data_IF_210799863278
#
_entry.id   IF_210799863278
#
_cell.length_a   1.000
_cell.length_b   1.000
_cell.length_c   1.000
_cell.angle_alpha   90.00
_cell.angle_beta   90.00
_cell.angle_gamma   90.00
#
_symmetry.space_group_name_H-M   'P 1'
#
loop_
_entity.id
_entity.type
_entity.pdbx_description
1 polymer ?
#
# COMPACT_ATOMS: atom_id res chain seq x y z
N UNK A 1 -9.57 -39.26 -2.57
CA UNK A 1 -9.50 -39.50 -4.09
C UNK A 1 -8.33 -38.75 -4.39
N UNK A 2 -6.89 -39.00 -5.21
CA UNK A 2 -6.05 -37.88 -5.29
C UNK A 2 -6.42 -36.73 -6.77
N UNK A 3 -5.82 -35.90 -6.48
CA UNK A 3 -5.91 -34.34 -7.44
C UNK A 3 -5.44 -34.68 -8.73
N UNK A 4 -4.59 -36.07 -8.88
CA UNK A 4 -3.96 -36.48 -10.18
C UNK A 4 -5.42 -37.11 -10.72
N UNK A 5 -5.99 -37.71 -10.08
CA UNK A 5 -7.15 -38.61 -10.93
C UNK A 5 -7.85 -37.65 -11.26
N UNK A 6 -8.65 -36.56 -10.79
CA UNK A 6 -9.38 -35.48 -10.91
C UNK A 6 -8.85 -34.66 -12.54
N UNK A 7 -7.66 -34.99 -12.66
CA UNK A 7 -7.09 -34.43 -13.81
C UNK A 7 -7.05 -35.14 -15.02
N UNK A 8 -7.42 -36.65 -15.07
CA UNK A 8 -7.37 -37.23 -15.81
C UNK A 8 -9.03 -37.88 -16.35
N UNK A 9 -9.78 -37.20 -15.44
CA UNK A 9 -11.62 -37.51 -15.77
C UNK A 9 -11.87 -35.96 -16.25
N UNK A 10 -11.29 -34.97 -15.92
CA UNK A 10 -11.69 -33.52 -16.21
C UNK A 10 -10.60 -32.38 -17.39
N UNK A 11 -9.68 -33.40 -17.73
CA UNK A 11 -8.93 -32.95 -18.56
C UNK A 11 -8.92 -31.44 -19.78
N UNK A 12 -10.25 -32.11 -20.27
CA UNK A 12 -10.73 -30.71 -21.16
C UNK A 12 -11.76 -29.63 -20.29
N UNK A 13 -11.82 -30.09 -19.31
CA UNK A 13 -12.90 -29.13 -18.73
C UNK A 13 -11.84 -28.34 -17.85
N UNK A 14 -10.59 -28.26 -17.03
CA UNK A 14 -9.78 -28.16 -16.45
C UNK A 14 -8.47 -26.80 -17.53
N UNK A 15 -9.33 -26.25 -17.99
CA UNK A 15 -8.20 -24.86 -18.84
C UNK A 15 -8.25 -24.06 -17.35
N UNK A 16 -6.89 -24.40 -16.99
CA UNK A 16 -6.58 -23.09 -15.92
C UNK A 16 -5.70 -21.96 -16.59
N UNK A 17 -6.59 -21.52 -17.53
CA UNK A 17 -6.05 -20.53 -18.94
C UNK A 17 -5.12 -19.11 -17.86
N UNK A 18 -3.74 -19.67 -17.10
CA UNK A 18 -3.34 -18.52 -16.56
C UNK A 18 -2.46 -17.99 -18.46
N UNK A 19 -3.10 -17.84 -18.86
CA UNK A 19 -2.51 -17.21 -20.44
C UNK A 19 -1.08 -15.82 -20.27
N UNK A 20 -0.81 -15.61 -18.86
CA UNK A 20 -0.04 -14.38 -18.90
C UNK A 20 0.18 -14.91 -17.29
N UNK A 21 1.51 -15.35 -16.61
CA UNK A 21 2.17 -15.83 -15.87
C UNK A 21 2.75 -14.09 -15.04
N UNK A 22 3.33 -13.29 -16.40
CA UNK A 22 3.88 -12.05 -15.64
C UNK A 22 3.37 -11.18 -16.12
N UNK A 23 3.00 -9.79 -15.90
CA UNK A 23 3.25 -8.22 -16.37
C UNK A 23 4.24 -8.37 -16.74
N UNK A 24 4.76 -8.48 -17.62
CA UNK A 24 6.81 -7.96 -18.15
C UNK A 24 6.66 -7.03 -16.89
N UNK A 25 7.92 -7.21 -15.99
CA UNK A 25 8.63 -6.12 -15.51
C UNK A 25 9.01 -5.17 -15.57
N UNK A 26 8.27 -4.23 -16.73
CA UNK A 26 7.77 -2.75 -16.85
C UNK A 26 7.83 -1.76 -16.06
N UNK A 27 9.07 -0.76 -15.42
CA UNK A 27 9.04 -0.33 -14.35
C UNK A 27 7.21 -0.06 -13.80
N UNK A 28 7.82 -0.75 -12.42
CA UNK A 28 6.61 -0.77 -11.61
C UNK A 28 5.99 0.45 -10.75
N UNK A 29 6.89 1.26 -11.06
CA UNK A 29 6.61 2.83 -10.30
C UNK A 29 7.59 3.47 -10.93
N UNK A 30 7.38 4.78 -11.10
CA UNK A 30 8.17 5.75 -11.70
C UNK A 30 7.47 7.27 -10.55
N UNK A 31 8.62 7.97 -9.69
CA UNK A 31 8.42 8.79 -8.89
C UNK A 31 9.11 10.00 -9.41
N UNK A 32 8.43 11.21 -9.71
CA UNK A 32 8.89 12.79 -10.15
C UNK A 32 8.22 13.38 -8.70
N UNK A 33 9.01 13.24 -7.57
CA UNK A 33 8.92 14.49 -6.71
C UNK A 33 8.55 16.16 -7.35
N UNK A 34 7.58 16.23 -6.88
CA UNK A 34 7.22 17.95 -6.75
C UNK A 34 7.11 18.86 -5.82
N UNK A 35 8.28 19.37 -5.58
CA UNK A 35 8.42 20.52 -4.25
C UNK A 35 7.47 21.48 -4.29
N UNK A 36 7.37 22.17 -3.48
CA UNK A 36 6.24 23.15 -3.08
C UNK A 36 7.04 24.34 -3.98
N UNK A 37 7.43 25.45 -4.36
CA UNK A 37 7.46 26.78 -4.97
C UNK A 37 8.69 27.06 -4.36
N UNK A 38 8.17 27.54 -2.94
CA UNK A 38 8.88 27.72 -1.54
C UNK A 38 10.10 27.37 -1.55
N UNK A 39 10.60 26.27 -1.56
CA UNK A 39 11.99 25.47 -1.45
C UNK A 39 12.57 25.52 -3.05
N UNK A 40 12.00 26.61 -3.33
CA UNK A 40 12.64 27.04 -4.72
C UNK A 40 13.70 28.51 -4.95
N UNK A 41 12.08 29.12 -3.72
CA UNK A 41 12.36 30.24 -3.71
C UNK A 41 13.55 31.02 -2.63
N UNK A 42 13.54 32.56 -3.08
CA UNK A 42 14.63 33.21 -2.30
C UNK A 42 14.17 33.31 -0.98
N UNK A 43 12.79 33.16 0.06
CA UNK A 43 12.62 32.96 1.19
C UNK A 43 13.22 32.02 2.22
N UNK A 44 13.72 30.53 1.73
CA UNK A 44 14.79 29.52 2.28
C UNK A 44 16.15 29.93 1.75
N UNK A 45 16.32 30.78 1.24
CA UNK A 45 17.87 31.31 1.25
C UNK A 45 18.66 31.90 2.20
N UNK A 46 19.83 31.72 2.46
CA UNK A 46 20.95 32.51 3.83
C UNK A 46 20.55 33.86 3.52
N UNK A 47 20.88 34.37 2.21
CA UNK A 47 20.60 35.97 2.03
C UNK A 47 19.26 36.17 2.26
N UNK A 48 17.85 36.21 2.55
CA UNK A 48 16.65 36.25 2.52
C UNK A 48 16.97 36.56 4.41
N UNK A 49 17.50 35.32 5.06
CA UNK A 49 17.48 34.98 6.15
C UNK A 49 18.00 35.74 6.89
N UNK A 50 19.03 36.31 6.49
CA UNK A 50 20.50 37.08 7.20
C UNK A 50 19.73 38.26 7.03
N UNK A 51 19.41 38.90 5.59
CA UNK A 51 18.35 40.57 5.48
C UNK A 51 17.77 41.07 6.60
N UNK A 52 16.42 40.13 6.44
CA UNK A 52 15.79 40.14 7.85
C UNK A 52 16.77 39.75 8.97
N UNK A 53 17.60 39.28 9.81
CA UNK A 53 17.78 39.21 10.64
C UNK A 53 19.04 40.04 11.10
N UNK A 54 19.49 40.94 10.23
CA UNK A 54 20.30 41.66 10.39
C UNK A 54 20.55 43.14 9.60
N UNK A 55 19.97 43.33 8.56
CA UNK A 55 19.52 44.67 7.99
C UNK A 55 18.11 45.21 7.67
N UNK A 56 17.50 44.28 8.37
CA UNK A 56 15.88 44.61 8.21
C UNK A 56 15.69 45.33 9.46
N UNK A 57 16.74 46.17 10.01
CA UNK A 57 16.36 46.93 11.52
C UNK A 57 15.39 46.23 12.10
N UNK A 58 16.05 45.40 13.50
CA UNK A 58 16.41 45.66 14.95
C UNK A 58 16.13 46.94 14.96
N UNK A 59 15.85 47.91 14.81
CA UNK A 59 15.83 49.33 15.28
C UNK A 59 15.08 49.66 16.36
N UNK A 60 15.35 50.06 17.21
CA UNK A 60 14.50 50.45 18.80
C UNK A 60 13.13 51.04 18.65
N UNK A 61 12.67 50.74 17.64
CA UNK A 61 11.65 51.88 16.99
C UNK A 61 10.08 50.98 16.56
N UNK A 62 10.42 49.33 16.60
CA UNK A 62 9.51 48.48 16.45
C UNK A 62 8.94 48.02 17.59
N UNK A 63 8.13 47.45 17.27
CA UNK A 63 7.06 47.17 18.25
C UNK A 63 7.54 45.42 18.85
N UNK A 64 7.33 44.79 20.19
CA UNK A 64 7.68 43.28 20.35
C UNK A 64 7.44 42.31 19.75
N UNK A 65 6.28 42.76 19.43
CA UNK A 65 4.81 41.99 18.08
C UNK A 65 5.49 41.64 16.80
N UNK A 66 6.32 42.92 16.71
CA UNK A 66 6.55 42.50 15.10
C UNK A 66 7.48 41.58 14.54
N UNK A 67 7.10 41.14 13.53
CA UNK A 67 6.79 39.65 13.05
C UNK A 67 8.50 39.12 12.49
N UNK A 68 9.22 40.52 12.98
CA UNK A 68 10.58 40.84 12.25
C UNK A 68 11.43 39.83 13.69
N UNK A 69 11.01 39.92 14.71
CA UNK A 69 11.24 39.36 15.13
C UNK A 69 11.50 37.26 15.82
N UNK A 70 10.38 37.06 15.17
CA UNK A 70 10.34 35.40 15.46
C UNK A 70 10.34 35.01 13.41
N UNK A 71 10.08 36.10 12.30
CA UNK A 71 10.18 35.46 11.00
C UNK A 71 11.77 34.73 10.95
N UNK A 72 12.83 35.06 11.09
CA UNK A 72 13.87 34.32 11.00
C UNK A 72 13.83 33.11 11.09
N UNK A 73 13.04 32.57 12.53
CA UNK A 73 13.12 31.54 13.03
C UNK A 73 12.71 30.77 12.23
N UNK A 74 11.40 31.17 11.64
CA UNK A 74 10.27 30.53 10.81
C UNK A 74 11.07 30.23 9.38
N UNK A 75 11.11 30.60 9.00
CA UNK A 75 12.19 30.88 7.63
C UNK A 75 13.28 29.65 7.19
N UNK A 76 13.86 29.70 8.38
CA UNK A 76 15.44 28.59 8.81
C UNK A 76 14.31 27.48 8.84
N UNK A 77 12.97 27.47 9.52
CA UNK A 77 12.62 25.85 9.43
C UNK A 77 11.77 25.83 8.54
N UNK A 78 11.54 26.72 7.73
CA UNK A 78 11.37 26.35 6.38
C UNK A 78 12.14 25.93 5.37
N UNK A 79 13.34 26.14 5.44
CA UNK A 79 14.82 26.11 4.80
C UNK A 79 15.26 24.63 5.00
N UNK A 80 14.95 24.35 6.70
CA UNK A 80 15.11 23.19 7.14
C UNK A 80 14.17 21.84 6.79
N UNK A 81 12.61 21.97 6.23
CA UNK A 81 12.10 21.43 5.94
C UNK A 81 12.10 20.62 4.37
N UNK A 82 12.41 22.00 3.80
CA UNK A 82 12.86 21.54 1.76
C UNK A 82 14.00 20.97 1.95
N UNK A 83 15.07 21.19 2.50
CA UNK A 83 16.10 20.16 2.15
C UNK A 83 15.93 18.43 3.04
N UNK A 84 15.22 18.50 4.45
CA UNK A 84 14.94 17.73 4.54
C UNK A 84 13.68 16.68 3.80
N UNK A 85 12.95 16.95 3.11
CA UNK A 85 11.93 16.77 2.16
C UNK A 85 12.88 16.12 0.89
N UNK A 86 13.59 16.96 0.26
CA UNK A 86 14.53 16.66 -0.57
C UNK A 86 15.43 15.80 -0.59
N UNK A 87 16.19 15.70 0.90
CA UNK A 87 16.93 14.92 1.00
C UNK A 87 16.75 13.09 1.08
N UNK A 88 15.02 13.36 1.60
CA UNK A 88 14.28 12.02 1.88
C UNK A 88 13.68 11.38 0.84
N UNK A 89 13.18 12.51 -0.56
CA UNK A 89 13.00 12.08 -1.48
C UNK A 89 14.01 11.65 -2.69
N UNK A 90 14.99 12.02 -2.55
CA UNK A 90 16.46 12.03 -3.55
C UNK A 90 17.26 11.54 -2.56
N UNK A 91 17.26 10.45 -1.65
CA UNK A 91 17.93 9.32 -1.24
C UNK A 91 16.88 8.39 -1.58
N UNK A 92 16.98 8.03 -2.82
CA UNK A 92 16.59 6.58 -3.64
C UNK A 92 16.73 5.60 -2.31
N UNK A 93 17.41 5.46 -1.43
CA UNK A 93 17.81 3.98 -0.78
C UNK A 93 16.68 4.10 0.37
N UNK A 94 16.43 5.28 0.65
CA UNK A 94 14.80 5.08 1.99
C UNK A 94 13.69 4.66 0.81
N UNK A 95 13.67 5.36 -0.36
CA UNK A 95 12.05 4.93 -0.75
C UNK A 95 12.27 3.66 -1.21
N UNK A 96 13.24 2.87 -2.09
CA UNK A 96 13.57 1.69 -2.50
C UNK A 96 13.00 0.74 -1.33
N UNK A 97 13.60 1.27 0.02
CA UNK A 97 13.29 0.27 1.27
C UNK A 97 11.91 0.26 1.59
N UNK A 98 11.49 1.39 1.30
CA UNK A 98 9.71 1.76 2.05
C UNK A 98 8.73 0.86 0.93
N UNK A 99 9.43 1.31 -0.67
CA UNK A 99 8.73 -0.23 -1.61
C UNK A 99 8.89 -1.50 -1.71
N UNK A 100 10.08 -2.11 -1.59
CA UNK A 100 10.13 -3.17 -1.05
C UNK A 100 9.76 -3.70 0.50
N UNK A 101 9.08 -2.77 1.29
CA UNK A 101 8.71 -3.42 2.27
C UNK A 101 6.97 -3.09 2.20
N UNK A 102 6.46 -2.98 0.81
CA UNK A 102 4.96 -2.66 0.32
C UNK A 102 5.10 -3.48 -0.23
N UNK A 103 5.82 -4.14 -0.78
CA UNK A 103 6.33 -5.39 -2.41
C UNK A 103 5.59 -6.99 -1.75
N UNK A 104 6.47 -6.57 -0.73
CA UNK A 104 6.49 -7.87 0.24
C UNK A 104 5.29 -7.84 1.07
N UNK A 105 4.84 -6.79 1.80
CA UNK A 105 3.07 -7.08 2.50
C UNK A 105 2.31 -7.41 1.68
N UNK A 106 2.46 -6.86 0.32
CA UNK A 106 1.20 -6.66 -1.06
C UNK A 106 1.30 -8.48 -1.25
N UNK A 107 2.66 -8.88 -1.26
CA UNK A 107 2.56 -10.65 -1.94
C UNK A 107 2.07 -11.36 -0.72
N UNK A 108 2.60 -11.21 0.89
CA UNK A 108 1.73 -11.92 1.61
C UNK A 108 0.29 -11.80 2.40
N UNK A 109 -0.29 -10.46 1.88
CA UNK A 109 -1.59 -10.35 2.19
C UNK A 109 -2.08 -10.79 1.30
N UNK A 110 -1.85 -10.97 -0.90
CA UNK A 110 -2.67 -11.54 -2.07
C UNK A 110 -2.42 -13.15 -1.74
N UNK A 111 -1.87 -13.85 -1.32
CA UNK A 111 -1.58 -15.44 -0.61
C UNK A 111 -2.53 -15.39 0.47
N UNK A 112 -2.51 -14.75 1.41
CA UNK A 112 -2.93 -14.88 2.59
C UNK A 112 -4.92 -14.67 2.41
N UNK A 113 -5.32 -13.66 1.81
CA UNK A 113 -6.54 -13.42 1.09
C UNK A 113 -7.11 -14.59 0.37
N UNK A 114 -6.49 -14.99 -0.58
CA UNK A 114 -6.91 -16.11 -1.60
C UNK A 114 -6.99 -17.44 -0.83
N UNK A 115 -5.85 -18.05 -0.21
CA UNK A 115 -6.41 -18.87 1.28
C UNK A 115 -7.50 -18.83 2.24
N UNK A 116 -8.00 -17.67 2.45
CA UNK A 116 -8.88 -17.34 3.47
C UNK A 116 -10.28 -17.82 2.39
N UNK A 117 -10.40 -16.96 1.03
CA UNK A 117 -11.12 -17.13 -0.26
C UNK A 117 -11.55 -18.39 0.09
N UNK A 118 -10.30 -19.79 -0.37
CA UNK A 118 -10.12 -20.62 -0.56
C UNK A 118 -11.08 -21.53 0.74
N UNK A 119 -10.58 -21.56 1.67
CA UNK A 119 -11.28 -21.97 3.26
C UNK A 119 -12.78 -21.94 2.90
N UNK A 120 -12.99 -20.50 3.19
CA UNK A 120 -14.31 -20.32 3.23
C UNK A 120 -15.33 -21.07 2.11
N UNK A 121 -14.78 -21.04 0.97
CA UNK A 121 -15.63 -21.91 -0.37
C UNK A 121 -15.82 -23.19 0.10
N UNK A 122 -14.65 -23.68 0.72
CA UNK A 122 -14.35 -25.52 1.17
C UNK A 122 -15.62 -25.68 1.97
N UNK A 123 -15.74 -24.87 3.05
CA UNK A 123 -16.83 -24.76 4.44
C UNK A 123 -18.16 -24.60 3.71
N UNK A 124 -18.57 -23.82 3.15
CA UNK A 124 -20.06 -23.36 2.12
C UNK A 124 -20.21 -24.69 1.26
N UNK A 125 -19.01 -25.26 0.74
CA UNK A 125 -19.15 -26.59 -0.36
C UNK A 125 -19.66 -27.58 0.72
N UNK A 126 -18.99 -28.11 1.87
CA UNK A 126 -19.38 -28.98 3.76
C UNK A 126 -20.23 -28.76 3.62
N UNK A 127 -20.76 -27.50 4.10
CA UNK A 127 -21.86 -27.31 4.34
C UNK A 127 -23.52 -27.35 3.62
N UNK A 128 -23.28 -27.45 2.11
CA UNK A 128 -24.04 -28.04 1.41
C UNK A 128 -24.39 -28.58 1.40
N UNK A 129 -22.69 -29.49 0.86
CA UNK A 129 -23.36 -31.21 1.21
C UNK A 129 -23.82 -32.13 2.39
N UNK A 130 -23.76 -31.22 3.48
CA UNK A 130 -24.47 -31.94 4.65
C UNK A 130 -25.92 -31.30 4.58
N UNK A 131 -26.36 -29.86 4.35
CA UNK A 131 -27.68 -29.90 3.81
C UNK A 131 -28.70 -30.70 2.90
N UNK A 132 -27.73 -31.11 1.92
CA UNK A 132 -28.41 -31.88 0.30
C UNK A 132 -28.62 -33.22 1.49
N UNK A 133 -27.76 -33.80 2.04
CA UNK A 133 -28.17 -35.46 2.68
C UNK A 133 -29.40 -35.15 3.30
N UNK A 134 -29.42 -34.39 4.39
CA UNK A 134 -30.39 -33.78 5.59
C UNK A 134 -32.04 -33.60 4.80
N UNK A 135 -31.64 -33.52 3.35
CA UNK A 135 -32.88 -32.86 2.72
C UNK A 135 -32.96 -34.07 1.60
N UNK A 136 -32.80 -34.91 1.28
CA UNK A 136 -32.88 -36.34 0.47
C UNK A 136 -33.34 -37.46 1.24
N UNK A 137 -32.68 -37.39 2.63
CA UNK A 137 -33.09 -38.85 3.26
C UNK A 137 -34.19 -38.66 4.01
N UNK A 138 -35.29 -37.30 4.12
CA UNK A 138 -36.41 -37.62 4.45
C UNK A 138 -37.34 -38.36 3.71
N UNK A 139 -37.14 -38.44 2.36
CA UNK A 139 -38.09 -39.31 1.59
C UNK A 139 -37.82 -40.91 1.47
N UNK A 140 -37.10 -41.17 2.19
CA UNK A 140 -36.84 -42.89 2.29
C UNK A 140 -36.69 -42.88 3.61
N UNK A 141 -38.20 -43.52 4.41
CA UNK A 141 -38.30 -44.16 5.49
C UNK A 141 -37.74 -45.55 5.44
N UNK A 142 -36.39 -46.43 5.74
CA UNK A 142 -35.80 -47.43 6.20
C UNK A 142 -37.27 -48.60 6.30
N UNK A 143 -38.35 -48.78 5.67
CA UNK A 143 -39.18 -49.94 5.88
C UNK A 143 -38.52 -51.22 5.96
N UNK A 144 -38.63 -51.56 7.55
CA UNK A 144 -38.47 -52.19 8.27
C UNK A 144 -38.82 -53.60 7.83
N UNK A 145 -38.87 -54.46 6.64
CA UNK A 145 -39.07 -55.57 5.76
C UNK A 145 -38.36 -56.42 5.28
N UNK A 146 -38.33 -57.77 5.69
CA UNK A 146 -37.82 -59.01 5.42
C UNK A 146 -36.75 -59.25 4.89
N UNK A 147 -35.17 -59.90 5.64
CA UNK A 147 -35.70 -61.15 5.95
C UNK A 147 -34.81 -61.25 7.39
#
# INVERSE_FOLDING_TARGET
>A
SNYKDLLKDHSYSIQCSCSQISIQYETFLNIEPHFHDLCSSQFISDEWIHYIYGEGHLSRRFSFDDYRYSAPGQFLSLSSLCKLSQEKLLSENLLIEEIEIILNRLQLTASKSFINLFNLIREIIGSNMIMSAWITDWEYPLQSEYF
#
